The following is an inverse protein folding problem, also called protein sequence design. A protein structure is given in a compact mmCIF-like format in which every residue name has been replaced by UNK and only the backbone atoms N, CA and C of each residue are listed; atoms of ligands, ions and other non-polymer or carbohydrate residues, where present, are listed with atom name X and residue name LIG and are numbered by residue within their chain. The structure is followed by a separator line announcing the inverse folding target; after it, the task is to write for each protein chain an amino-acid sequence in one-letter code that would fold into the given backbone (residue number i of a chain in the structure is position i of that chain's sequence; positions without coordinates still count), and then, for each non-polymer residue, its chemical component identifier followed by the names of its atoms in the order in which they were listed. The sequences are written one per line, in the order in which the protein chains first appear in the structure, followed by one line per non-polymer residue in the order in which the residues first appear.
data_IF_718919246691
#
_entry.id   IF_718919246691
#
_cell.length_a   1.000
_cell.length_b   1.000
_cell.length_c   1.000
_cell.angle_alpha   90.00
_cell.angle_beta   90.00
_cell.angle_gamma   90.00
#
_symmetry.space_group_name_H-M   'P 1'
#
loop_
_entity.id
_entity.type
_entity.pdbx_description
1 polymer ?
#
# COMPACT_ATOMS: atom_id res chain seq x y z
N UNK A 1 -50.15 -28.58 42.85
CA UNK A 1 -48.89 -28.71 43.38
C UNK A 1 -48.15 -29.24 42.04
N UNK A 2 -47.21 -28.31 41.41
CA UNK A 2 -46.99 -29.17 39.76
C UNK A 2 -45.84 -29.77 40.51
N UNK A 3 -45.70 -31.48 39.51
CA UNK A 3 -44.35 -32.31 39.62
C UNK A 3 -43.73 -32.32 38.53
N UNK A 4 -43.01 -31.19 38.32
CA UNK A 4 -42.30 -31.40 37.24
C UNK A 4 -41.24 -32.54 37.44
N UNK A 5 -41.05 -33.81 36.49
CA UNK A 5 -40.20 -34.59 36.75
C UNK A 5 -39.04 -33.94 36.00
N UNK A 6 -38.06 -34.39 36.87
CA UNK A 6 -36.44 -34.09 36.50
C UNK A 6 -35.82 -34.62 35.47
N UNK A 7 -36.24 -36.29 35.02
CA UNK A 7 -35.36 -37.06 34.17
C UNK A 7 -36.10 -36.34 32.55
N UNK A 8 -36.70 -35.95 32.63
CA UNK A 8 -37.78 -35.31 31.30
C UNK A 8 -36.65 -33.73 30.63
N UNK A 9 -36.52 -33.39 31.69
CA UNK A 9 -35.63 -31.83 31.33
C UNK A 9 -34.16 -31.96 31.02
N UNK A 10 -33.69 -33.03 31.63
CA UNK A 10 -31.93 -33.77 31.16
C UNK A 10 -31.91 -34.39 30.05
N UNK A 11 -33.12 -34.93 29.60
CA UNK A 11 -33.05 -35.65 28.33
C UNK A 11 -33.24 -34.57 27.06
N UNK A 12 -34.58 -33.07 27.16
CA UNK A 12 -34.18 -32.70 26.24
C UNK A 12 -33.21 -31.41 26.71
N UNK A 13 -32.30 -31.43 27.01
CA UNK A 13 -31.35 -30.70 27.39
C UNK A 13 -29.96 -31.31 26.41
N UNK A 14 -30.07 -32.46 26.30
CA UNK A 14 -29.24 -33.38 25.90
C UNK A 14 -29.38 -33.35 24.71
N UNK A 15 -30.54 -33.93 24.34
CA UNK A 15 -31.21 -33.39 22.46
C UNK A 15 -30.84 -32.13 22.33
N UNK A 16 -31.26 -31.19 22.66
CA UNK A 16 -31.19 -29.48 22.28
C UNK A 16 -29.79 -29.39 22.31
N UNK A 17 -28.74 -30.10 23.17
CA UNK A 17 -27.35 -29.56 22.96
C UNK A 17 -26.62 -30.18 21.25
N UNK A 18 -27.34 -31.95 20.93
CA UNK A 18 -26.69 -32.54 19.80
C UNK A 18 -27.22 -31.61 18.90
N UNK A 19 -28.52 -31.03 18.70
CA UNK A 19 -28.84 -30.59 17.39
C UNK A 19 -27.98 -29.10 17.45
N UNK A 20 -27.52 -28.45 18.39
CA UNK A 20 -26.30 -27.40 18.27
C UNK A 20 -25.28 -28.15 17.38
N UNK A 21 -24.92 -28.95 17.50
CA UNK A 21 -23.27 -29.62 16.94
C UNK A 21 -23.75 -29.76 15.30
N UNK A 22 -24.92 -30.06 14.86
CA UNK A 22 -25.10 -30.38 13.35
C UNK A 22 -25.44 -29.27 12.71
N UNK A 23 -25.65 -28.13 13.49
CA UNK A 23 -26.39 -27.10 12.47
C UNK A 23 -24.68 -25.75 12.08
N UNK A 24 -23.29 -26.25 12.41
CA UNK A 24 -22.52 -25.25 12.69
C UNK A 24 -21.22 -25.23 10.81
N UNK A 25 -21.83 -26.56 10.31
CA UNK A 25 -21.18 -26.67 9.44
C UNK A 25 -22.03 -25.75 8.15
N UNK A 26 -21.53 -24.59 8.09
CA UNK A 26 -21.69 -23.30 6.87
C UNK A 26 -21.46 -23.83 5.36
N UNK A 27 -22.19 -23.89 4.58
CA UNK A 27 -21.67 -24.33 3.27
C UNK A 27 -20.60 -23.60 3.06
N UNK A 28 -19.80 -23.73 1.81
CA UNK A 28 -18.68 -22.39 1.28
C UNK A 28 -18.93 -22.18 0.53
N UNK A 29 -19.01 -20.41 0.72
CA UNK A 29 -19.42 -19.70 -0.12
C UNK A 29 -18.81 -20.04 -1.50
N UNK A 30 -19.44 -20.03 -2.91
CA UNK A 30 -18.89 -20.64 -3.75
C UNK A 30 -18.36 -19.26 -4.17
N UNK A 31 -18.33 -18.25 -4.02
CA UNK A 31 -17.42 -16.95 -4.46
C UNK A 31 -16.66 -16.65 -3.83
N UNK A 32 -16.22 -17.29 -2.84
CA UNK A 32 -14.64 -17.24 -2.00
C UNK A 32 -13.43 -17.92 -3.43
N UNK A 33 -12.92 -17.16 -3.41
CA UNK A 33 -11.90 -18.71 -3.90
C UNK A 33 -10.51 -18.46 -3.29
N UNK A 34 -10.81 -20.11 -2.34
CA UNK A 34 -10.00 -20.57 -1.29
C UNK A 34 -9.57 -21.73 -1.56
N UNK A 35 -8.39 -22.34 -1.61
CA UNK A 35 -7.80 -23.37 -1.11
C UNK A 35 -8.67 -24.48 -0.77
N UNK A 36 -9.40 -25.59 -1.13
CA UNK A 36 -9.85 -26.38 -0.15
C UNK A 36 -9.50 -27.23 0.86
N UNK A 37 -8.36 -27.31 0.82
CA UNK A 37 -7.42 -27.78 1.78
C UNK A 37 -6.60 -27.10 2.90
N UNK A 38 -6.37 -25.95 2.65
CA UNK A 38 -5.94 -24.96 3.60
C UNK A 38 -6.80 -23.33 3.90
N UNK A 39 -7.95 -23.67 3.37
CA UNK A 39 -9.09 -22.76 3.96
C UNK A 39 -8.40 -20.89 3.75
N UNK A 40 -7.20 -20.97 3.16
CA UNK A 40 -6.94 -19.55 2.48
C UNK A 40 -6.78 -19.55 1.37
N UNK A 41 -6.85 -17.75 0.48
CA UNK A 41 -6.32 -17.70 -0.59
C UNK A 41 -5.17 -18.64 -1.23
N UNK A 42 -4.98 -18.63 -2.40
CA UNK A 42 -4.39 -19.07 -3.35
C UNK A 42 -2.64 -18.27 -2.73
N UNK A 43 -1.75 -18.47 -3.16
CA UNK A 43 -0.50 -17.89 -2.98
C UNK A 43 -0.02 -16.72 -3.84
N UNK A 44 -0.30 -16.81 -4.76
CA UNK A 44 -0.38 -15.57 -5.64
C UNK A 44 -1.39 -14.49 -5.62
N UNK A 45 -2.70 -14.84 -4.56
CA UNK A 45 -3.07 -14.08 -3.91
C UNK A 45 -3.18 -12.32 -4.14
N UNK A 46 -1.83 -11.79 -3.70
CA UNK A 46 -1.70 -10.79 -3.46
C UNK A 46 -0.24 -10.32 -4.50
N UNK A 47 -0.24 -9.10 -5.08
CA UNK A 47 -1.11 -8.06 -4.73
C UNK A 47 -2.54 -8.22 -5.46
N UNK A 48 -2.04 -8.54 -6.71
CA UNK A 48 -3.13 -8.43 -8.09
C UNK A 48 -4.36 -9.23 -7.70
N UNK A 49 -4.67 -10.18 -7.61
CA UNK A 49 -5.77 -11.29 -7.66
C UNK A 49 -7.04 -10.62 -6.81
N UNK A 50 -6.29 -10.32 -5.21
CA UNK A 50 -6.95 -9.74 -4.42
C UNK A 50 -7.43 -8.12 -4.24
N UNK A 51 -6.76 -7.52 -5.17
CA UNK A 51 -7.34 -5.87 -5.60
C UNK A 51 -8.01 -6.40 -6.79
N UNK A 52 -8.27 -7.34 -7.46
CA UNK A 52 -9.46 -7.31 -8.70
C UNK A 52 -11.02 -7.38 -7.58
N UNK A 53 -10.33 -8.97 -6.96
CA UNK A 53 -11.49 -9.82 -6.49
C UNK A 53 -12.35 -8.67 -5.09
N UNK A 54 -11.21 -7.95 -4.22
CA UNK A 54 -12.15 -6.51 -3.73
C UNK A 54 -12.75 -5.77 -4.24
N UNK A 55 -12.26 -4.88 -5.74
CA UNK A 55 -13.25 -4.31 -6.23
C UNK A 55 -14.50 -4.84 -6.56
N UNK A 56 -14.70 -5.71 -7.33
CA UNK A 56 -15.65 -6.36 -7.68
C UNK A 56 -16.76 -7.22 -7.04
N UNK A 57 -16.37 -7.60 -5.50
CA UNK A 57 -17.34 -8.48 -4.75
C UNK A 57 -16.69 -8.16 -3.12
N UNK A 58 -16.24 -6.54 -2.93
CA UNK A 58 -16.09 -6.81 -1.32
C UNK A 58 -17.03 -6.81 0.00
N UNK A 59 -18.26 -7.08 -0.68
CA UNK A 59 -19.28 -7.94 0.32
C UNK A 59 -18.95 -9.41 0.96
N UNK A 60 -18.34 -10.32 -0.32
CA UNK A 60 -18.31 -11.84 -0.36
C UNK A 60 -17.00 -11.82 0.84
N UNK A 61 -16.45 -10.76 1.04
CA UNK A 61 -15.34 -10.88 2.04
C UNK A 61 -15.71 -10.86 3.58
N UNK A 62 -16.96 -9.93 3.83
CA UNK A 62 -16.95 -9.57 5.28
C UNK A 62 -17.62 -10.96 5.68
N UNK A 63 -17.68 -11.92 5.47
CA UNK A 63 -18.25 -13.09 5.75
C UNK A 63 -16.94 -13.97 6.77
N UNK A 64 -15.76 -13.80 5.91
CA UNK A 64 -14.56 -13.94 6.62
C UNK A 64 -13.78 -13.21 7.92
N UNK A 65 -13.51 -11.93 6.62
CA UNK A 65 -12.88 -10.52 7.37
C UNK A 65 -13.35 -9.85 8.20
N UNK A 66 -15.03 -10.23 8.65
CA UNK A 66 -15.57 -9.39 9.49
C UNK A 66 -16.57 -8.06 8.47
N UNK A 67 -17.88 -7.84 9.15
CA UNK A 67 -18.83 -6.83 8.50
C UNK A 67 -18.33 -5.47 9.01
N UNK A 68 -17.02 -4.92 9.30
CA UNK A 68 -16.23 -3.91 9.32
C UNK A 68 -14.52 -4.05 8.46
N UNK A 69 -14.13 -5.20 8.36
CA UNK A 69 -12.99 -5.76 8.04
C UNK A 69 -12.17 -5.47 8.55
N UNK A 70 -12.15 -5.73 10.18
CA UNK A 70 -11.29 -5.76 11.25
C UNK A 70 -10.86 -7.20 11.08
N UNK A 71 -10.86 -8.23 10.64
CA UNK A 71 -10.33 -9.13 10.38
C UNK A 71 -11.15 -10.39 10.56
N UNK A 72 -12.71 -10.07 11.13
CA UNK A 72 -13.42 -11.27 11.45
C UNK A 72 -12.98 -12.87 11.90
N UNK A 73 -13.47 -13.50 11.02
CA UNK A 73 -12.55 -15.21 12.02
C UNK A 73 -11.26 -15.27 10.83
N UNK A 74 -10.85 -14.83 9.74
CA UNK A 74 -9.84 -14.91 9.09
C UNK A 74 -8.56 -14.34 10.17
N UNK A 75 -9.01 -13.26 10.97
CA UNK A 75 -8.02 -12.51 11.87
C UNK A 75 -7.05 -11.78 11.03
N UNK A 76 -7.48 -11.17 9.70
CA UNK A 76 -6.86 -10.27 8.59
C UNK A 76 -7.53 -9.11 8.56
N UNK A 77 -7.17 -8.30 9.15
CA UNK A 77 -7.84 -6.39 8.98
C UNK A 77 -7.26 -6.23 7.53
N UNK A 78 -8.29 -5.46 7.04
CA UNK A 78 -7.34 -4.58 5.92
C UNK A 78 -6.44 -3.52 6.04
N UNK A 79 -6.37 -3.33 7.75
CA UNK A 79 -5.37 -2.20 8.08
C UNK A 79 -4.32 -2.84 8.29
N UNK A 80 -3.82 -4.30 7.99
CA UNK A 80 -2.50 -4.73 8.14
C UNK A 80 -1.80 -4.32 6.77
N UNK A 81 -2.02 -3.97 5.59
CA UNK A 81 -2.38 -3.38 4.64
C UNK A 81 -2.54 -2.34 4.08
N UNK A 82 -3.34 -1.99 4.13
CA UNK A 82 -3.69 -0.71 3.63
C UNK A 82 -4.24 0.60 5.26
N UNK A 83 -3.21 1.66 4.64
CA UNK A 83 -2.46 2.19 5.84
C UNK A 83 -3.94 3.80 5.94
N UNK A 84 -4.63 4.12 5.20
CA UNK A 84 -6.19 4.78 5.06
C UNK A 84 -7.32 4.34 5.42
N UNK A 85 -7.97 2.98 4.62
CA UNK A 85 -9.21 2.55 4.89
C UNK A 85 -8.58 1.42 3.67
N UNK A 86 -10.20 0.65 3.76
CA UNK A 86 -10.15 -0.66 2.69
C UNK A 86 -9.69 -0.47 1.27
N UNK A 87 -9.80 0.83 0.41
CA UNK A 87 -9.35 1.30 -0.03
C UNK A 87 -8.22 2.26 -0.96
N UNK A 88 -7.40 2.17 0.46
CA UNK A 88 -6.17 2.69 0.28
C UNK A 88 -5.04 2.19 1.02
N UNK A 89 -3.41 1.81 0.24
CA UNK A 89 -2.91 1.47 0.78
C UNK A 89 -1.87 2.61 1.47
N UNK A 90 -1.68 3.57 1.27
CA UNK A 90 -1.32 5.10 1.20
C UNK A 90 -2.54 5.56 2.58
N UNK A 91 -2.13 6.67 3.26
CA UNK A 91 -2.52 7.32 3.47
C UNK A 91 -3.62 8.01 3.10
N UNK A 92 -5.00 8.61 3.87
CA UNK A 92 -5.84 8.85 2.81
C UNK A 92 -6.14 10.15 2.11
N UNK A 93 -4.92 11.26 2.80
CA UNK A 93 -4.48 12.31 2.31
C UNK A 93 -3.94 12.16 1.44
N UNK A 94 -3.05 11.28 0.93
CA UNK A 94 -1.99 11.56 -0.50
C UNK A 94 -2.93 11.13 -1.66
N UNK A 95 -4.61 10.60 -1.81
CA UNK A 95 -4.87 10.63 -3.12
C UNK A 95 -4.15 10.64 -4.24
N UNK A 96 -4.64 12.05 -4.52
CA UNK A 96 -3.89 11.86 -5.97
C UNK A 96 -2.20 12.61 -6.10
N UNK A 97 -1.83 12.94 -4.83
CA UNK A 97 -0.59 13.64 -4.74
C UNK A 97 0.34 12.66 -3.77
N UNK A 98 -0.13 11.39 -4.01
CA UNK A 98 0.74 10.14 -3.82
C UNK A 98 2.79 10.73 -3.70
N UNK A 99 2.47 11.26 -4.57
CA UNK A 99 4.77 11.63 -5.05
C UNK A 99 4.72 12.22 -4.26
N UNK A 100 3.75 13.28 -4.58
CA UNK A 100 4.27 15.00 -3.64
C UNK A 100 4.27 14.40 -2.33
N UNK A 101 3.48 13.51 -1.94
CA UNK A 101 3.43 13.45 0.04
C UNK A 101 4.29 12.35 0.35
N UNK A 102 4.99 11.20 -0.44
CA UNK A 102 5.57 10.39 0.24
C UNK A 102 6.72 11.08 0.69
N UNK A 103 7.55 11.60 0.06
CA UNK A 103 9.17 12.13 0.32
C UNK A 103 8.96 12.08 1.61
N UNK A 104 8.03 13.28 2.64
CA UNK A 104 7.80 13.50 3.67
C UNK A 104 7.34 12.59 4.83
N UNK A 105 6.59 11.48 4.22
CA UNK A 105 6.40 10.63 4.78
C UNK A 105 7.31 9.45 5.21
N UNK A 106 8.54 9.05 4.06
CA UNK A 106 9.46 8.46 4.39
C UNK A 106 10.48 9.19 5.26
N UNK A 107 10.59 10.50 5.04
CA UNK A 107 11.48 10.81 5.94
C UNK A 107 11.27 11.17 7.03
N UNK A 108 9.74 10.99 7.93
CA UNK A 108 9.45 10.65 9.15
C UNK A 108 9.12 8.88 9.96
N UNK A 109 9.12 8.35 8.52
CA UNK A 109 8.69 7.13 8.72
C UNK A 109 9.58 5.56 9.00
N UNK A 110 11.17 6.43 7.91
CA UNK A 110 12.18 5.32 7.15
C UNK A 110 11.58 4.86 6.35
N UNK A 111 12.01 4.31 5.50
CA UNK A 111 11.60 3.25 4.41
C UNK A 111 11.48 1.84 4.57
N UNK A 112 11.62 1.55 6.20
CA UNK A 112 11.11 -0.16 6.59
C UNK A 112 10.08 -0.63 6.14
N UNK A 113 8.89 0.27 6.88
CA UNK A 113 7.49 -0.01 6.64
C UNK A 113 7.04 0.18 5.27
N UNK A 114 7.81 0.52 3.85
CA UNK A 114 7.40 0.53 2.87
C UNK A 114 7.90 -1.01 2.21
N UNK A 115 8.96 -1.53 3.59
CA UNK A 115 9.73 -3.07 2.56
C UNK A 115 8.79 -4.00 2.61
N UNK A 116 7.26 -3.68 2.17
CA UNK A 116 7.00 -5.43 2.05
C UNK A 116 6.73 -5.84 0.96
N UNK A 117 6.55 -7.09 0.90
CA UNK A 117 6.81 -8.38 0.28
C UNK A 117 5.61 -7.62 -1.22
N UNK A 118 4.70 -7.49 -0.69
CA UNK A 118 3.26 -7.23 -1.62
C UNK A 118 3.37 -5.82 -1.58
N UNK A 119 3.86 -4.83 -1.55
CA UNK A 119 3.64 -3.55 -1.45
C UNK A 119 4.81 -3.02 -2.62
N UNK A 120 6.18 -2.77 -2.06
CA UNK A 120 7.71 -2.27 -2.61
C UNK A 120 8.40 -3.24 -2.86
N UNK A 121 8.02 -4.34 -2.42
CA UNK A 121 9.10 -5.13 -2.27
C UNK A 121 10.17 -5.78 -0.80
N UNK A 122 10.61 -6.28 -0.49
CA UNK A 122 11.47 -6.52 0.73
C UNK A 122 12.92 -5.54 0.56
N UNK A 123 13.15 -5.63 -0.46
CA UNK A 123 14.68 -4.81 -1.09
C UNK A 123 14.15 -3.02 -1.73
N UNK A 124 12.74 -3.43 -1.69
CA UNK A 124 12.04 -1.83 -2.50
C UNK A 124 12.34 -1.68 -3.59
N UNK A 125 12.52 -3.15 -4.43
CA UNK A 125 12.71 -3.13 -5.87
C UNK A 125 11.84 -2.68 -6.67
N UNK A 126 10.11 -2.73 -6.38
CA UNK A 126 9.17 -2.88 -6.88
C UNK A 126 8.04 -4.23 -6.90
N UNK A 127 7.08 -3.93 -6.76
CA UNK A 127 6.32 -5.21 -7.36
C UNK A 127 5.32 -5.17 -8.41
N UNK A 128 5.35 -5.88 -9.48
CA UNK A 128 4.41 -5.77 -10.61
C UNK A 128 3.17 -6.01 -9.94
N UNK A 129 2.52 -5.18 -10.51
CA UNK A 129 1.05 -4.50 -10.50
C UNK A 129 0.48 -4.01 -9.00
N UNK A 130 1.28 -3.79 -8.05
CA UNK A 130 1.39 -3.05 -6.68
C UNK A 130 2.33 -1.29 -6.92
N UNK A 131 3.04 -1.66 -5.94
CA UNK A 131 3.83 -0.43 -6.01
C UNK A 131 5.25 -0.33 -6.83
N UNK A 132 6.01 0.60 -7.16
CA UNK A 132 7.13 0.96 -8.13
C UNK A 132 8.23 0.44 -7.49
N UNK A 133 9.01 0.22 -7.47
CA UNK A 133 10.74 0.20 -7.37
C UNK A 133 11.14 1.86 -6.82
N UNK A 134 11.42 1.85 -5.67
CA UNK A 134 12.30 3.80 -5.06
C UNK A 134 13.57 3.66 -6.23
N UNK A 135 14.01 2.71 -7.11
CA UNK A 135 15.16 3.31 -7.78
C UNK A 135 14.37 3.82 -9.32
N UNK A 136 12.91 3.49 -9.27
CA UNK A 136 12.69 4.30 -10.15
C UNK A 136 12.00 5.98 -10.63
N UNK A 137 12.04 6.33 -9.49
CA UNK A 137 12.59 7.77 -9.57
C UNK A 137 13.80 8.56 -8.14
N UNK A 138 14.75 7.12 -7.83
CA UNK A 138 15.78 7.59 -7.35
C UNK A 138 16.86 7.69 -7.72
N UNK A 139 17.97 8.01 -8.21
CA UNK A 139 19.07 7.78 -8.85
C UNK A 139 20.27 7.40 -8.05
N UNK A 140 20.14 7.74 -6.60
CA UNK A 140 21.50 7.53 -6.19
C UNK A 140 21.15 6.76 -4.90
N UNK A 141 20.16 6.44 -4.28
CA UNK A 141 19.92 5.63 -3.74
C UNK A 141 18.37 5.80 -3.34
N UNK A 142 17.62 4.53 -2.18
CA UNK A 142 16.47 4.58 -1.99
C UNK A 142 15.75 6.06 -1.24
N UNK A 143 16.48 7.35 -1.20
CA UNK A 143 16.27 8.28 -0.20
C UNK A 143 16.81 9.40 -1.25
N UNK A 144 17.56 9.30 -2.42
CA UNK A 144 18.64 9.83 -2.77
C UNK A 144 18.07 10.37 -4.39
N UNK A 145 16.98 11.45 -4.82
CA UNK A 145 16.37 11.60 -6.07
C UNK A 145 17.25 11.81 -7.58
N UNK A 146 18.20 12.40 -6.80
CA UNK A 146 19.66 12.56 -8.30
C UNK A 146 20.62 11.68 -7.20
N UNK A 147 21.94 11.39 -8.46
CA UNK A 147 23.22 10.79 -8.00
C UNK A 147 23.28 11.51 -6.77
N UNK A 148 24.41 10.60 -5.83
CA UNK A 148 25.24 10.95 -4.51
C UNK A 148 26.13 11.96 -4.89
N UNK A 149 27.05 11.70 -6.31
CA UNK A 149 27.84 12.75 -6.55
C UNK A 149 27.69 14.32 -6.57
N UNK A 150 26.08 14.76 -6.66
CA UNK A 150 25.21 15.50 -6.53
C UNK A 150 25.30 16.17 -5.24
N UNK A 151 26.95 16.40 -4.42
CA UNK A 151 27.14 17.27 -3.43
C UNK A 151 26.11 18.69 -2.96
N UNK A 152 25.75 18.23 -1.62
CA UNK A 152 24.25 19.14 -1.48
C UNK A 152 25.24 20.75 -1.03
N UNK A 153 25.61 21.66 -1.92
CA UNK A 153 25.73 22.83 -1.79
C UNK A 153 23.94 23.55 -2.21
N UNK A 154 23.04 22.85 -2.00
CA UNK A 154 21.64 24.10 -1.53
C UNK A 154 21.83 24.47 -0.02
N UNK A 155 23.17 25.39 0.12
CA UNK A 155 22.66 26.34 1.06
C UNK A 155 21.48 27.47 1.10
N UNK A 156 20.93 26.93 1.91
CA UNK A 156 19.42 28.57 1.90
C UNK A 156 20.04 30.24 2.68
N UNK A 157 21.53 29.99 2.38
CA UNK A 157 22.30 31.13 3.08
C UNK A 157 21.73 32.47 1.97
N UNK A 158 21.21 33.82 2.53
CA UNK A 158 20.84 34.43 1.61
C UNK A 158 21.96 35.22 1.44
N UNK A 159 21.92 35.44 0.10
CA UNK A 159 23.06 36.06 -0.82
C UNK A 159 24.02 34.72 -1.77
N UNK A 160 23.81 33.32 -1.34
CA UNK A 160 24.09 32.48 -2.30
C UNK A 160 23.05 32.44 -3.44
N UNK A 161 23.43 32.44 -4.42
CA UNK A 161 22.91 32.20 -5.57
C UNK A 161 23.04 30.60 -6.05
N UNK A 162 21.85 29.57 -6.30
CA UNK A 162 22.17 28.08 -6.14
C UNK A 162 23.07 28.30 -7.23
N UNK A 163 24.17 27.88 -7.05
CA UNK A 163 24.87 27.71 -8.59
C UNK A 163 24.86 26.31 -8.63
N UNK A 164 24.47 26.17 -10.27
CA UNK A 164 24.17 25.01 -10.76
C UNK A 164 25.45 24.22 -10.38
N UNK A 165 24.93 23.25 -10.01
CA UNK A 165 26.11 22.34 -9.52
C UNK A 165 26.82 21.89 -10.91
N UNK A 166 27.80 22.01 -10.77
CA UNK A 166 28.82 21.19 -12.06
C UNK A 166 28.42 20.06 -12.37
N UNK A 167 28.13 19.21 -11.63
CA UNK A 167 27.61 17.58 -11.76
C UNK A 167 26.18 17.73 -12.01
N UNK A 168 25.20 18.55 -12.19
CA UNK A 168 23.67 18.66 -12.65
C UNK A 168 23.56 19.27 -14.03
N UNK A 169 24.41 20.48 -13.82
CA UNK A 169 24.91 20.50 -15.57
C UNK A 169 25.44 20.30 -16.76
N UNK A 170 26.29 19.20 -16.02
CA UNK A 170 27.29 18.32 -16.62
C UNK A 170 26.20 16.96 -17.38
N UNK A 171 25.80 16.81 -16.22
CA UNK A 171 24.50 15.32 -16.20
C UNK A 171 23.33 15.51 -17.47
N UNK A 172 22.96 17.16 -17.31
CA UNK A 172 21.63 17.54 -18.19
C UNK A 172 22.42 17.26 -19.51
N UNK A 173 23.57 18.08 -19.49
CA UNK A 173 24.58 18.28 -20.96
C UNK A 173 24.35 16.76 -21.44
N UNK A 174 24.83 15.53 -20.67
CA UNK A 174 25.23 13.85 -21.33
C UNK A 174 24.15 13.90 -21.32
N UNK A 175 22.97 13.43 -20.95
CA UNK A 175 21.91 12.67 -21.21
C UNK A 175 20.35 13.25 -21.21
N UNK A 176 20.12 14.42 -21.58
CA UNK A 176 19.36 15.40 -21.85
C UNK A 176 18.82 15.85 -20.94
N UNK A 177 18.07 16.68 -21.13
CA UNK A 177 16.96 17.45 -20.31
C UNK A 177 15.24 16.07 -20.21
N UNK A 178 15.29 15.60 -21.61
CA UNK A 178 14.30 14.79 -21.29
C UNK A 178 14.19 13.58 -20.86
N UNK A 179 15.37 13.25 -20.02
CA UNK A 179 15.30 12.30 -18.90
C UNK A 179 14.56 13.05 -17.29
N UNK A 180 14.68 14.10 -17.47
CA UNK A 180 14.36 14.60 -16.47
C UNK A 180 13.12 15.33 -16.23
N UNK A 181 12.07 15.76 -17.46
CA UNK A 181 11.16 16.15 -17.56
C UNK A 181 9.89 14.80 -17.56
N UNK A 182 9.58 14.85 -16.68
CA UNK A 182 8.38 13.65 -15.99
C UNK A 182 7.01 14.55 -15.25
N UNK A 183 6.38 13.46 -15.03
CA UNK A 183 5.39 14.60 -14.95
C UNK A 183 5.51 14.34 -12.91
N UNK A 184 6.38 13.58 -12.34
CA UNK A 184 6.56 13.47 -10.94
C UNK A 184 7.68 14.43 -10.31
N UNK A 185 8.69 14.78 -11.17
CA UNK A 185 9.62 15.34 -11.15
C UNK A 185 9.83 17.26 -11.40
N UNK A 186 10.23 17.22 -12.99
CA UNK A 186 10.09 18.65 -13.11
C UNK A 186 9.33 19.07 -14.21
N UNK A 187 7.76 18.26 -14.22
CA UNK A 187 7.25 18.14 -14.93
C UNK A 187 7.35 17.71 -16.58
N UNK A 188 6.30 17.71 -17.02
CA UNK A 188 6.90 16.94 -18.40
C UNK A 188 6.92 18.32 -19.63
N UNK A 189 6.86 19.45 -19.27
CA UNK A 189 7.44 20.65 -19.98
C UNK A 189 8.00 21.21 -19.31
N UNK A 190 9.08 21.04 -18.09
CA UNK A 190 9.59 21.38 -17.37
C UNK A 190 9.75 22.66 -16.11
N UNK A 191 8.14 23.01 -16.33
CA UNK A 191 8.07 23.59 -15.58
C UNK A 191 7.22 23.29 -13.95
N UNK A 192 8.28 22.07 -13.58
CA UNK A 192 8.20 21.62 -12.30
C UNK A 192 6.81 20.98 -11.97
N UNK A 193 6.71 20.34 -10.74
CA UNK A 193 5.77 19.50 -10.36
C UNK A 193 5.22 20.36 -8.68
N UNK A 194 3.80 20.80 -8.53
CA UNK A 194 3.29 21.16 -7.00
C UNK A 194 4.19 20.27 -6.00
N UNK A 195 4.54 20.96 -5.11
CA UNK A 195 5.11 20.15 -4.01
C UNK A 195 6.36 18.93 -4.13
N UNK A 196 6.74 18.50 -5.64
CA UNK A 196 7.60 17.77 -5.66
C UNK A 196 8.87 18.30 -6.21
N UNK A 197 8.72 18.81 -7.65
CA UNK A 197 10.66 19.41 -8.34
C UNK A 197 9.90 20.40 -8.60
N UNK A 198 11.37 21.65 -8.51
CA UNK A 198 11.55 23.04 -9.10
C UNK A 198 11.39 22.85 -10.82
N UNK A 199 10.79 23.97 -11.35
CA UNK A 199 10.67 24.18 -12.39
C UNK A 199 11.92 24.58 -13.14
N UNK A 200 12.62 24.08 -14.26
CA UNK A 200 13.56 24.22 -14.93
C UNK A 200 14.05 25.51 -15.17
N UNK A 201 12.91 26.00 -15.52
CA UNK A 201 12.73 27.93 -16.03
C UNK A 201 12.99 28.72 -14.91
N UNK A 202 13.20 28.11 -13.13
CA UNK A 202 13.19 28.89 -12.63
C UNK A 202 14.42 29.22 -12.42
N UNK A 203 15.93 28.49 -13.18
CA UNK A 203 17.25 28.95 -13.30
C UNK A 203 17.45 29.14 -14.54
N UNK A 204 16.90 28.49 -15.62
CA UNK A 204 17.08 28.24 -17.04
C UNK A 204 16.05 29.07 -17.58
N UNK A 205 16.69 30.18 -18.15
CA UNK A 205 15.89 31.30 -19.03
C UNK A 205 16.17 30.99 -20.27
#
# INVERSE_FOLDING_TARGET
MSQIRIPSLALGLLLSLSFIVLSGCGDKNSKADLDPTSGKHPASWLPADHAIAANNHSDACTECHGGDFSGGISNIACTKCHLGNQGKVHPVLWGQFAYALHGAYVKTNGTARCAAASCHGTTLSGVAGSGPACLSCHMGSNTAIHPLTWIPRFTTAPGISPTNLPDHGAYVNNNGSAACVNAVCHGTDGQGVFLSGRSCRACHV
#
